data_IF_493744588328
#
_entry.id   IF_493744588328
#
_cell.length_a   1.000
_cell.length_b   1.000
_cell.length_c   1.000
_cell.angle_alpha   90.00
_cell.angle_beta   90.00
_cell.angle_gamma   90.00
#
_symmetry.space_group_name_H-M   'P 1'
#
loop_
_entity.id
_entity.type
_entity.pdbx_description
1 polymer ?
#
# COMPACT_ATOMS: atom_id res chain seq x y z
N UNK A 1 12.75 -13.97 9.55
CA UNK A 1 12.70 -13.29 10.20
C UNK A 1 11.55 -12.42 10.39
N UNK A 2 10.68 -12.46 11.79
CA UNK A 2 9.35 -12.02 12.45
C UNK A 2 9.34 -10.60 12.07
N UNK A 3 7.81 -10.13 11.12
CA UNK A 3 7.75 -8.71 10.83
C UNK A 3 7.12 -8.63 12.74
N UNK A 4 7.71 -7.63 13.25
CA UNK A 4 7.16 -6.98 14.11
C UNK A 4 6.86 -5.58 14.12
N UNK A 5 5.83 -5.25 14.41
CA UNK A 5 5.15 -4.25 14.94
C UNK A 5 5.46 -3.62 16.06
N UNK A 6 5.25 -2.23 16.64
CA UNK A 6 5.58 -1.96 17.99
C UNK A 6 3.95 -2.27 18.47
N UNK A 7 4.10 -2.41 19.46
CA UNK A 7 2.82 -3.13 20.48
C UNK A 7 1.30 -2.34 19.94
N UNK A 8 1.81 -1.10 19.81
CA UNK A 8 0.55 -0.22 20.03
C UNK A 8 -0.29 0.00 17.81
N UNK A 9 0.63 -0.73 17.45
CA UNK A 9 -0.05 -0.55 15.93
C UNK A 9 -1.48 -1.79 15.71
N UNK A 10 -1.51 -2.93 16.61
CA UNK A 10 -2.62 -3.31 16.79
C UNK A 10 -4.05 -2.73 17.53
N UNK A 11 -4.28 -1.55 18.08
CA UNK A 11 -4.75 -0.72 18.56
C UNK A 11 -5.02 0.42 18.27
N UNK A 12 -4.01 0.93 17.47
CA UNK A 12 -3.88 2.48 17.37
C UNK A 12 -5.03 2.56 15.94
N UNK A 13 -5.45 3.54 15.87
CA UNK A 13 -6.64 3.91 14.62
C UNK A 13 -5.88 4.48 13.70
N UNK A 14 -5.41 4.12 12.48
CA UNK A 14 -4.85 5.07 11.26
C UNK A 14 -5.45 5.74 10.45
N UNK A 15 -5.53 7.18 10.96
CA UNK A 15 -6.54 7.96 10.41
C UNK A 15 -6.07 8.14 8.37
N UNK A 16 -7.06 8.61 8.04
CA UNK A 16 -6.88 8.58 6.63
C UNK A 16 -5.82 9.68 6.48
N UNK A 17 -5.19 9.47 5.18
CA UNK A 17 -4.13 10.36 4.85
C UNK A 17 -3.68 10.80 3.37
N UNK A 18 -3.92 11.55 2.73
CA UNK A 18 -3.23 12.02 1.67
C UNK A 18 -2.15 11.96 1.15
N UNK A 19 -0.94 11.29 0.43
CA UNK A 19 0.39 10.80 0.51
C UNK A 19 0.63 10.88 -0.62
N UNK A 20 1.70 11.21 -0.84
CA UNK A 20 2.15 11.55 -2.11
C UNK A 20 2.91 13.20 -2.86
N UNK A 21 3.52 13.55 -3.31
CA UNK A 21 3.70 14.62 -4.36
C UNK A 21 2.92 14.96 -5.67
N UNK A 22 3.81 13.35 -6.23
CA UNK A 22 2.95 13.42 -8.15
C UNK A 22 2.43 12.04 -7.96
N UNK A 23 0.74 11.61 -8.34
CA UNK A 23 0.58 10.54 -8.06
C UNK A 23 0.10 10.22 -6.86
N UNK A 24 -0.58 11.41 -6.24
CA UNK A 24 -0.72 11.35 -4.59
C UNK A 24 -1.93 10.28 -4.47
N UNK A 25 -2.15 9.89 -3.41
CA UNK A 25 -3.21 8.46 -2.89
C UNK A 25 -3.61 8.77 -1.26
N UNK A 26 -5.19 8.66 -1.52
CA UNK A 26 -5.34 8.65 0.13
C UNK A 26 -5.44 7.23 0.65
N UNK A 27 -4.69 7.09 1.75
CA UNK A 27 -4.14 5.78 2.43
C UNK A 27 -5.77 5.88 3.71
N UNK A 28 -6.10 4.53 3.48
CA UNK A 28 -6.97 4.20 4.56
C UNK A 28 -6.95 2.84 4.67
N UNK A 29 -6.53 3.17 6.17
CA UNK A 29 -6.94 2.08 7.41
C UNK A 29 -7.92 1.02 7.52
N UNK A 30 -8.21 0.38 7.94
CA UNK A 30 -9.43 -0.69 7.66
C UNK A 30 -8.39 -1.44 9.16
N UNK A 31 -10.12 -1.99 9.62
CA UNK A 31 -9.73 -3.48 10.75
C UNK A 31 -9.73 -4.48 10.59
N UNK A 32 -8.68 -5.22 10.14
CA UNK A 32 -8.77 -6.45 9.70
C UNK A 32 -8.86 -7.06 8.46
N UNK A 33 -8.92 -7.93 7.50
CA UNK A 33 -8.86 -8.29 6.28
C UNK A 33 -10.44 -8.13 5.36
N UNK A 34 -11.12 -8.84 6.54
CA UNK A 34 -12.71 -9.21 6.44
C UNK A 34 -13.35 -7.44 5.76
N UNK A 35 -13.21 -6.22 6.38
CA UNK A 35 -13.51 -4.89 5.46
C UNK A 35 -12.99 -5.10 4.21
N UNK A 36 -11.74 -5.58 3.92
CA UNK A 36 -11.52 -5.47 2.37
C UNK A 36 -12.40 -6.65 1.96
N UNK A 37 -12.27 -7.64 1.83
CA UNK A 37 -12.79 -8.84 1.21
C UNK A 37 -14.39 -7.88 0.63
N UNK A 38 -14.59 -7.28 1.72
CA UNK A 38 -16.31 -7.24 1.19
C UNK A 38 -16.56 -6.03 0.63
N UNK A 39 -15.82 -5.03 0.44
CA UNK A 39 -15.72 -3.47 0.24
C UNK A 39 -15.93 -3.68 -1.71
N UNK A 40 -17.33 -2.63 -1.46
CA UNK A 40 -18.15 -2.54 -2.91
C UNK A 40 -17.87 -1.30 -3.13
N UNK A 41 -16.70 -0.36 -3.59
CA UNK A 41 -16.63 0.88 -3.82
C UNK A 41 -17.20 1.28 -5.11
N UNK A 42 -18.28 2.86 -4.74
CA UNK A 42 -18.97 3.77 -5.73
C UNK A 42 -17.68 4.21 -6.34
N UNK A 43 -17.87 3.54 -7.85
CA UNK A 43 -16.44 3.86 -8.47
C UNK A 43 -16.66 5.19 -8.84
N UNK A 44 -18.01 6.04 -9.79
CA UNK A 44 -18.29 7.05 -10.00
C UNK A 44 -18.31 8.54 -8.75
N UNK A 45 -18.49 7.79 -7.56
CA UNK A 45 -18.66 8.92 -6.15
C UNK A 45 -16.92 8.70 -6.22
N UNK A 46 -16.05 7.84 -6.17
CA UNK A 46 -14.85 7.85 -5.73
C UNK A 46 -13.82 9.19 -7.27
N UNK A 47 -14.49 8.62 -8.05
CA UNK A 47 -13.87 9.72 -9.51
C UNK A 47 -14.20 11.04 -9.08
N UNK A 48 -15.52 11.55 -8.84
CA UNK A 48 -16.01 12.93 -8.45
C UNK A 48 -14.68 13.42 -7.18
N UNK A 49 -15.95 12.25 -6.09
CA UNK A 49 -14.09 13.08 -4.80
C UNK A 49 -12.64 12.85 -4.70
N UNK A 50 -12.11 12.51 -5.76
CA UNK A 50 -10.82 12.00 -6.87
C UNK A 50 -9.95 13.76 -7.21
N UNK A 51 -10.85 14.66 -7.95
CA UNK A 51 -11.26 15.88 -7.84
C UNK A 51 -11.24 16.71 -7.15
N UNK A 52 -11.74 16.86 -5.96
CA UNK A 52 -12.43 17.85 -4.84
C UNK A 52 -11.37 17.42 -3.66
N UNK A 53 -10.60 16.10 -3.27
CA UNK A 53 -9.39 16.09 -2.39
C UNK A 53 -7.66 15.82 -3.00
N UNK A 54 -7.87 16.11 -4.02
CA UNK A 54 -6.32 16.18 -5.35
C UNK A 54 -6.03 14.76 -4.98
N UNK A 55 -6.74 13.71 -4.90
CA UNK A 55 -6.20 12.47 -4.76
C UNK A 55 -6.25 11.55 -5.59
N UNK A 56 -5.23 11.18 -6.31
CA UNK A 56 -5.67 10.46 -7.66
C UNK A 56 -6.15 9.01 -7.52
N UNK A 57 -6.04 8.28 -6.38
CA UNK A 57 -6.97 6.79 -6.17
C UNK A 57 -6.57 6.81 -4.59
N UNK A 58 -7.34 5.50 -4.00
CA UNK A 58 -7.81 5.28 -3.16
C UNK A 58 -7.01 4.01 -2.53
N UNK A 59 -6.10 4.05 -1.40
CA UNK A 59 -5.12 2.77 -1.42
C UNK A 59 -6.39 2.40 0.36
N UNK A 60 -6.81 0.98 0.50
CA UNK A 60 -7.57 0.79 1.36
C UNK A 60 -6.52 -0.54 1.81
N UNK A 61 -6.06 -0.32 3.46
CA UNK A 61 -5.33 -1.42 3.50
C UNK A 61 -5.58 -2.36 4.97
N UNK A 62 -5.35 -2.94 5.63
CA UNK A 62 -5.28 -3.79 6.27
C UNK A 62 -3.97 -4.20 7.60
N UNK A 63 -3.59 -3.81 8.72
CA UNK A 63 -2.09 -4.08 9.14
C UNK A 63 -2.52 -5.30 9.92
N UNK A 64 -1.63 -6.23 9.89
CA UNK A 64 -1.45 -7.79 10.33
C UNK A 64 -0.46 -8.19 11.03
N UNK A 65 -0.02 -7.51 12.08
CA UNK A 65 0.63 -7.40 13.16
C UNK A 65 1.34 -9.31 13.29
N UNK A 66 0.19 -9.91 13.77
CA UNK A 66 0.48 -11.41 14.24
C UNK A 66 1.02 -12.78 12.58
N UNK A 67 0.87 -11.86 11.03
CA UNK A 67 0.37 -12.81 10.31
C UNK A 67 1.95 -13.15 10.05
N UNK A 68 2.61 -13.96 9.42
CA UNK A 68 4.02 -14.89 9.56
C UNK A 68 4.87 -14.28 8.35
N UNK A 69 4.30 -14.06 6.90
CA UNK A 69 4.41 -14.16 5.66
C UNK A 69 4.42 -12.36 5.06
N UNK A 70 3.25 -11.93 5.83
CA UNK A 70 3.07 -10.38 5.18
C UNK A 70 2.79 -9.36 6.54
N UNK A 71 3.01 -7.87 6.40
CA UNK A 71 2.42 -7.37 7.24
C UNK A 71 1.19 -6.46 6.97
N UNK A 72 0.77 -6.34 5.39
CA UNK A 72 -0.08 -5.56 5.08
C UNK A 72 -1.08 -6.46 4.15
N UNK A 73 -2.61 -6.15 4.23
CA UNK A 73 -3.38 -6.67 3.24
C UNK A 73 -3.80 -5.09 2.41
N UNK A 74 -3.94 -5.15 1.24
CA UNK A 74 -4.57 -3.69 0.46
C UNK A 74 -5.26 -4.35 -0.81
N UNK A 75 -6.03 -2.87 -1.12
CA UNK A 75 -7.22 -2.87 -2.46
C UNK A 75 -6.74 -1.48 -3.08
N UNK A 76 -6.44 -1.76 -4.45
CA UNK A 76 -5.94 -0.17 -4.93
C UNK A 76 -7.09 0.50 -5.80
N UNK A 77 -7.85 1.40 -5.59
CA UNK A 77 -8.93 2.18 -6.71
C UNK A 77 -8.23 3.09 -7.28
N UNK A 78 -8.48 3.69 -8.32
CA UNK A 78 -7.96 4.76 -9.29
C UNK A 78 -8.77 5.00 -10.55
N UNK A 79 -10.32 5.35 -10.05
CA UNK A 79 -11.08 5.32 -10.98
C UNK A 79 -11.17 6.48 -11.90
N UNK A 80 -10.45 7.67 -11.18
CA UNK A 80 -10.10 8.70 -11.81
C UNK A 80 -9.39 8.86 -12.74
N UNK A 81 -8.57 7.96 -13.05
CA UNK A 81 -7.27 7.34 -13.91
C UNK A 81 -7.86 6.42 -15.02
N UNK A 82 -9.59 5.81 -15.09
CA UNK A 82 -9.84 4.87 -16.02
C UNK A 82 -9.28 3.54 -15.04
N UNK A 83 -8.71 3.10 -14.08
CA UNK A 83 -8.55 1.59 -13.18
C UNK A 83 -9.69 1.83 -12.21
N UNK A 84 -10.22 0.79 -12.96
CA UNK A 84 -11.27 0.35 -11.38
C UNK A 84 -10.39 -0.35 -10.50
N UNK A 85 -10.09 -1.14 -10.27
CA UNK A 85 -8.87 -1.85 -9.39
C UNK A 85 -7.70 -2.24 -9.77
N UNK A 86 -6.12 -1.62 -9.40
CA UNK A 86 -5.26 -2.00 -9.81
C UNK A 86 -4.86 -3.22 -8.69
N UNK A 87 -4.77 -4.46 -9.22
CA UNK A 87 -3.87 -5.76 -9.35
C UNK A 87 -2.48 -5.47 -7.92
N UNK A 88 -1.71 -4.80 -8.49
CA UNK A 88 -0.75 -4.51 -7.78
C UNK A 88 -0.25 -2.94 -7.88
N UNK A 89 0.03 -2.45 -6.95
CA UNK A 89 0.47 -1.06 -7.06
C UNK A 89 1.94 -1.07 -6.14
N UNK A 90 3.04 -1.05 -6.70
CA UNK A 90 4.61 -0.46 -5.96
C UNK A 90 3.98 0.81 -5.81
N UNK A 91 3.74 1.98 -6.29
CA UNK A 91 3.47 3.31 -6.05
C UNK A 91 2.86 3.12 -4.63
N UNK A 92 1.85 2.60 -4.60
CA UNK A 92 0.89 2.87 -3.31
C UNK A 92 1.27 2.36 -2.12
N UNK A 93 2.16 0.97 -1.97
CA UNK A 93 2.87 0.58 -0.85
C UNK A 93 4.31 1.42 -0.54
N UNK A 94 4.94 1.80 -1.57
CA UNK A 94 6.07 2.87 -1.03
C UNK A 94 5.43 3.80 -0.07
N UNK A 95 4.22 4.19 -0.58
CA UNK A 95 3.89 5.43 -0.20
C UNK A 95 3.27 4.97 1.38
N UNK A 96 2.36 3.97 1.58
CA UNK A 96 2.09 3.02 2.72
C UNK A 96 3.07 3.04 3.83
N UNK A 97 4.63 2.59 3.23
CA UNK A 97 5.97 2.58 3.68
C UNK A 97 5.77 4.01 4.55
N UNK A 98 5.97 5.05 3.94
CA UNK A 98 6.58 6.09 4.55
C UNK A 98 5.28 6.87 5.66
N UNK A 99 3.70 6.82 5.25
CA UNK A 99 2.99 6.99 6.41
C UNK A 99 3.48 5.66 7.49
N UNK A 100 3.92 4.94 7.28
CA UNK A 100 3.58 3.45 8.69
C UNK A 100 5.04 4.17 9.62
N UNK A 101 6.08 4.41 8.66
CA UNK A 101 7.18 5.00 9.55
C UNK A 101 6.64 6.56 9.94
N UNK A 102 6.57 7.53 9.73
CA UNK A 102 5.90 8.55 10.23
C UNK A 102 5.02 8.28 10.98
N UNK A 103 4.01 7.61 11.43
CA UNK A 103 3.32 7.15 12.62
C UNK A 103 4.30 6.46 13.86
N UNK A 104 5.10 6.19 13.19
CA UNK A 104 6.00 5.05 14.14
C UNK A 104 5.74 3.76 14.87
N UNK A 105 5.02 3.26 13.37
CA UNK A 105 4.58 2.01 13.56
C UNK A 105 5.25 0.89 13.16
N UNK A 106 6.32 0.97 12.86
CA UNK A 106 7.32 0.07 11.56
C UNK A 106 8.21 -0.25 13.18
N UNK A 107 8.54 -1.52 13.40
CA UNK A 107 9.85 -1.74 13.86
C UNK A 107 11.04 -1.43 13.26
N UNK A 108 12.51 -0.35 13.32
CA UNK A 108 13.60 -0.19 12.48
C UNK A 108 14.50 -1.33 13.53
N UNK A 109 15.52 -1.38 12.83
CA UNK A 109 16.67 -2.36 13.17
C UNK A 109 18.08 -1.32 12.52
N UNK A 110 18.35 -0.64 13.28
CA UNK A 110 19.38 0.58 12.99
C UNK A 110 18.74 1.41 11.76
N UNK A 111 19.22 1.85 11.08
CA UNK A 111 18.81 2.51 10.36
C UNK A 111 17.62 2.24 9.45
N UNK A 112 17.32 0.73 9.06
CA UNK A 112 16.36 0.56 8.04
C UNK A 112 15.66 -0.33 8.74
N UNK A 113 14.23 0.21 7.97
CA UNK A 113 12.51 -0.80 8.22
C UNK A 113 12.39 -1.38 7.04
N UNK A 114 12.07 -2.98 7.05
CA UNK A 114 11.34 -3.75 6.18
C UNK A 114 9.97 -3.88 6.31
N UNK A 115 9.05 -4.53 4.93
CA UNK A 115 7.87 -5.34 5.47
C UNK A 115 7.47 -5.91 4.18
N UNK A 116 6.64 -6.73 4.02
CA UNK A 116 6.00 -7.01 2.50
C UNK A 116 4.44 -6.62 2.86
N UNK A 117 4.10 -6.52 2.08
CA UNK A 117 2.14 -6.20 1.67
C UNK A 117 1.75 -7.20 0.42
N UNK A 118 0.50 -7.67 0.69
CA UNK A 118 -0.34 -8.28 -0.56
C UNK A 118 -0.89 -7.58 -0.92
N UNK A 119 -1.72 -7.76 -2.59
CA UNK A 119 -2.69 -7.21 -2.92
C UNK A 119 -3.04 -7.99 -4.21
N UNK A 120 -4.66 -7.80 -4.32
CA UNK A 120 -4.84 -8.42 -5.79
C UNK A 120 -5.64 -9.70 -5.51
N UNK A 121 -5.74 -9.68 -4.26
CA UNK A 121 -6.69 -10.89 -3.97
C UNK A 121 -8.41 -11.03 -4.38
N UNK A 122 -9.27 -9.84 -4.57
CA UNK A 122 -10.37 -9.73 -4.73
C UNK A 122 -10.23 -9.74 -6.98
N UNK A 123 -9.31 -9.67 -7.15
CA UNK A 123 -9.29 -9.81 -8.26
C UNK A 123 -8.13 -11.06 -9.10
N UNK A 124 -8.39 -12.04 -8.30
CA UNK A 124 -7.98 -13.61 -8.09
C UNK A 124 -6.51 -13.32 -9.24
N UNK A 125 -5.81 -12.28 -8.59
CA UNK A 125 -4.48 -11.63 -9.09
C UNK A 125 -3.69 -11.32 -8.27
N UNK A 126 -3.25 -11.89 -7.07
CA UNK A 126 -2.38 -11.67 -6.10
C UNK A 126 -0.71 -11.45 -6.16
N UNK A 127 -0.01 -10.21 -5.64
CA UNK A 127 1.05 -10.27 -5.76
C UNK A 127 1.19 -9.56 -4.76
N UNK A 128 2.63 -10.00 -4.07
CA UNK A 128 3.80 -9.42 -3.11
C UNK A 128 4.11 -8.68 -3.74
N UNK A 129 4.72 -7.55 -2.48
CA UNK A 129 5.28 -6.16 -2.53
C UNK A 129 6.42 -5.98 -1.13
N UNK A 130 7.17 -6.10 -1.26
CA UNK A 130 9.09 -5.71 -0.76
C UNK A 130 8.83 -4.17 -0.66
N UNK A 131 8.75 -4.01 0.64
CA UNK A 131 8.85 -2.51 1.22
C UNK A 131 10.22 -2.44 2.36
N UNK A 132 11.15 -1.54 1.38
CA UNK A 132 12.49 -1.42 2.19
C UNK A 132 12.49 0.14 2.52
N UNK A 133 13.02 0.39 4.04
CA UNK A 133 12.69 2.40 4.19
C UNK A 133 14.31 2.19 4.89
N UNK A 134 14.84 2.97 4.44
CA UNK A 134 16.15 3.95 5.03
C UNK A 134 15.44 5.43 6.09
N UNK A 135 16.77 5.38 6.92
CA UNK A 135 16.80 6.28 7.38
C UNK A 135 18.11 7.35 7.72
N UNK A 136 18.58 8.19 8.21
CA UNK A 136 19.36 9.14 7.98
C UNK A 136 18.87 10.20 8.93
N UNK A 137 19.80 10.09 10.19
CA UNK A 137 19.66 11.02 11.05
C UNK A 137 18.09 10.68 12.23
N UNK A 138 17.33 9.60 12.05
CA UNK A 138 16.13 9.57 12.58
C UNK A 138 14.99 10.09 11.74
N UNK A 139 15.46 10.60 10.47
CA UNK A 139 14.40 11.01 9.72
C UNK A 139 14.38 9.41 8.41
N UNK A 140 13.36 9.60 7.52
CA UNK A 140 13.16 9.31 6.97
C UNK A 140 13.99 9.64 5.28
N UNK A 141 14.84 8.73 4.55
CA UNK A 141 15.32 9.36 3.75
C UNK A 141 15.80 8.68 2.42
N UNK A 142 15.08 7.21 2.60
CA UNK A 142 14.79 6.30 0.94
C UNK A 142 13.80 5.44 1.24
N UNK A 143 12.76 5.44 0.63
CA UNK A 143 11.92 4.05 0.27
C UNK A 143 12.44 3.12 -1.14
N UNK A 144 12.48 2.03 -0.92
CA UNK A 144 12.30 1.02 -1.68
C UNK A 144 11.46 -0.27 -2.04
N UNK A 145 10.85 -0.33 -3.46
CA UNK A 145 9.92 -1.09 -3.55
C UNK A 145 10.78 -2.25 -4.26
N UNK A 146 10.39 -3.51 -4.32
CA UNK A 146 10.21 -4.37 -5.04
C UNK A 146 9.41 -5.87 -5.13
N UNK A 147 9.52 -6.40 -6.16
CA UNK A 147 8.90 -7.35 -6.35
C UNK A 147 9.11 -8.56 -7.15
N UNK A 148 7.97 -9.56 -6.97
CA UNK A 148 8.22 -10.45 -8.45
C UNK A 148 7.98 -10.09 -10.13
N UNK A 149 8.00 -10.75 -10.93
CA UNK A 149 7.33 -10.21 -12.22
C UNK A 149 7.34 -11.60 -13.10
N UNK A 150 6.03 -12.13 -13.90
CA UNK A 150 6.58 -13.30 -14.96
C UNK A 150 6.05 -12.88 -16.25
N UNK A 151 7.43 -13.06 -17.39
CA UNK A 151 6.86 -12.77 -18.57
C UNK A 151 5.88 -13.92 -18.60
N UNK A 152 4.82 -13.30 -19.57
CA UNK A 152 3.39 -14.16 -19.97
C UNK A 152 3.93 -14.30 -21.49
N UNK A 153 3.88 -13.08 -22.47
CA UNK A 153 4.62 -13.58 -23.92
C UNK A 153 5.51 -12.17 -24.17
N UNK A 154 6.10 -12.79 -25.31
CA UNK A 154 7.36 -11.35 -25.88
C UNK A 154 6.81 -11.09 -27.14
N UNK A 155 6.84 -10.47 -28.08
CA UNK A 155 6.97 -9.69 -29.14
C UNK A 155 7.13 -8.56 -30.01
N UNK A 156 7.86 -8.98 -31.56
CA UNK A 156 8.84 -7.56 -32.03
C UNK A 156 7.39 -6.65 -32.74
N UNK A 157 7.48 -5.55 -32.77
CA UNK A 157 6.97 -4.12 -33.21
C UNK A 157 7.66 -3.21 -34.34
N UNK A 158 7.52 -3.81 -35.53
CA UNK A 158 7.37 -3.06 -36.61
C UNK A 158 7.42 -1.78 -36.42
N UNK A 159 8.16 -0.86 -37.00
CA UNK A 159 7.33 0.94 -37.07
C UNK A 159 7.73 0.91 -38.34
#
# INVERSE_FOLDING_TARGET
>A
MRWRLLPRASTTRIPPRIVGAAGTRLLIGVRGPEPLKHLKPDLARLTTLSAQIGAAGYFVFTVLPNAEDHLTESRMFCPALGIAEDPVSGNAHGLLGAYLARLGLLRRNGERAHFSGVQGYSLHRPGRVEIELEFADGELAGVWISGQAVSIFQTEIEF
#
